data_IF_136629197982
#
_entry.id   IF_136629197982
#
_cell.length_a   1.000
_cell.length_b   1.000
_cell.length_c   1.000
_cell.angle_alpha   90.00
_cell.angle_beta   90.00
_cell.angle_gamma   90.00
#
_symmetry.space_group_name_H-M   'P 1'
#
loop_
_entity.id
_entity.type
_entity.pdbx_description
1 polymer ?
#
# COMPACT_ATOMS: atom_id res chain seq x y z
N UNK A 1 10.62 1.15 18.62
CA UNK A 1 8.91 0.47 17.71
C UNK A 1 9.64 0.76 16.44
N UNK A 2 10.00 -0.15 15.45
CA UNK A 2 9.92 0.32 13.60
C UNK A 2 8.50 0.43 13.89
N UNK A 3 8.17 1.47 12.90
CA UNK A 3 7.16 1.44 12.21
C UNK A 3 7.02 1.11 10.50
N UNK A 4 6.28 -0.37 10.89
CA UNK A 4 6.97 -0.61 9.34
C UNK A 4 4.91 -0.38 8.76
N UNK A 5 5.15 -0.59 7.45
CA UNK A 5 3.63 -0.12 6.62
C UNK A 5 3.78 -1.22 5.62
N UNK A 6 2.57 -1.29 5.56
CA UNK A 6 2.43 -2.17 3.94
C UNK A 6 1.91 -1.30 2.88
N UNK A 7 2.71 -1.15 1.91
CA UNK A 7 2.70 -0.89 0.65
C UNK A 7 1.44 -1.49 -0.17
N UNK A 8 0.75 -1.51 -1.22
CA UNK A 8 -0.25 -1.99 -2.49
C UNK A 8 1.11 -2.39 -3.74
N UNK A 9 1.23 -3.48 -3.82
CA UNK A 9 2.01 -3.69 -5.25
C UNK A 9 1.73 -2.44 -6.74
N UNK A 10 0.45 -2.45 -6.67
CA UNK A 10 -0.13 -1.41 -7.69
C UNK A 10 0.61 0.22 -7.03
N UNK A 11 0.56 0.20 -5.98
CA UNK A 11 1.04 1.91 -5.83
C UNK A 11 2.61 2.39 -6.28
N UNK A 12 3.11 0.74 -5.26
CA UNK A 12 4.82 0.88 -5.84
C UNK A 12 4.78 1.03 -7.18
N UNK A 13 4.39 0.52 -8.14
CA UNK A 13 4.21 -0.22 -9.84
C UNK A 13 4.15 1.31 -10.47
N UNK A 14 3.38 2.11 -9.93
CA UNK A 14 3.04 3.18 -10.28
C UNK A 14 3.23 4.52 -9.91
N UNK A 15 4.47 3.92 -8.72
CA UNK A 15 4.93 5.43 -7.91
C UNK A 15 3.92 6.36 -7.67
N UNK A 16 2.62 6.21 -6.65
CA UNK A 16 2.18 6.57 -6.42
C UNK A 16 2.36 7.05 -4.59
N UNK A 17 1.80 8.63 -4.51
CA UNK A 17 2.18 8.95 -3.48
C UNK A 17 1.80 8.03 -2.41
N UNK A 18 1.00 7.16 -1.95
CA UNK A 18 1.04 6.37 -1.05
C UNK A 18 2.36 5.69 -0.31
N UNK A 19 2.41 4.68 -1.89
CA UNK A 19 4.02 4.09 -1.56
C UNK A 19 5.64 5.05 -0.99
N UNK A 20 5.13 6.34 -2.09
CA UNK A 20 6.49 7.10 -2.35
C UNK A 20 6.63 7.75 -0.68
N UNK A 21 5.30 8.48 0.13
CA UNK A 21 5.27 8.68 1.41
C UNK A 21 5.45 7.74 2.17
N UNK A 22 5.12 6.20 1.75
CA UNK A 22 5.28 5.22 3.10
C UNK A 22 7.20 5.08 2.57
N UNK A 23 7.78 5.19 1.32
CA UNK A 23 9.39 4.48 1.32
C UNK A 23 10.36 5.44 2.09
N UNK A 24 9.48 6.99 2.21
CA UNK A 24 10.09 8.44 3.10
C UNK A 24 9.98 8.36 4.79
N UNK A 25 8.80 8.28 5.03
CA UNK A 25 8.04 8.23 6.52
C UNK A 25 8.47 7.12 7.47
N UNK A 26 8.32 5.61 6.49
CA UNK A 26 8.27 4.39 7.68
C UNK A 26 9.60 3.95 7.99
N UNK A 27 9.72 3.09 8.97
CA UNK A 27 11.14 2.28 9.48
C UNK A 27 11.37 1.58 7.59
N UNK A 28 10.46 0.54 7.75
CA UNK A 28 10.46 -0.52 6.51
C UNK A 28 9.28 -0.53 5.60
N UNK A 29 8.86 -1.11 4.57
CA UNK A 29 7.75 -0.49 3.34
C UNK A 29 7.67 -2.52 3.18
N UNK A 30 6.66 -2.92 3.20
CA UNK A 30 6.09 -4.32 3.14
C UNK A 30 5.56 -4.17 1.85
N UNK A 31 5.85 -5.26 0.88
CA UNK A 31 4.91 -5.24 -0.33
C UNK A 31 4.63 -6.75 -0.78
N UNK A 32 3.77 -6.98 -1.64
CA UNK A 32 3.60 -8.25 -1.97
C UNK A 32 4.75 -8.46 -3.66
N UNK A 33 5.46 -9.27 -3.56
CA UNK A 33 6.03 -9.70 -4.62
C UNK A 33 4.75 -10.70 -5.01
N UNK A 34 4.77 -10.49 -6.94
CA UNK A 34 3.98 -11.55 -7.53
C UNK A 34 4.53 -12.61 -7.33
N UNK A 35 4.89 -13.56 -6.48
CA UNK A 35 5.50 -14.98 -6.91
C UNK A 35 4.77 -16.16 -6.20
N UNK A 36 4.97 -17.41 -5.96
CA UNK A 36 4.66 -18.59 -5.87
C UNK A 36 4.66 -18.28 -4.21
N UNK A 37 3.12 -18.74 -3.83
CA UNK A 37 3.08 -19.08 -2.49
C UNK A 37 3.94 -20.30 -1.78
N UNK A 38 4.58 -20.09 -0.69
CA UNK A 38 5.28 -21.19 -0.05
C UNK A 38 6.53 -21.28 -0.21
N UNK A 39 7.60 -20.35 -1.06
CA UNK A 39 8.78 -20.88 -1.33
C UNK A 39 9.87 -19.28 -1.30
N UNK A 40 10.82 -19.14 -1.42
CA UNK A 40 11.72 -18.73 -1.23
C UNK A 40 11.67 -17.46 -2.26
N UNK A 41 10.69 -16.38 -2.01
CA UNK A 41 10.14 -15.55 -2.79
C UNK A 41 11.52 -14.82 -3.57
N UNK A 42 12.60 -14.61 -3.15
CA UNK A 42 13.89 -14.32 -4.27
C UNK A 42 13.81 -15.58 -5.39
N UNK A 43 14.14 -17.03 -4.87
CA UNK A 43 14.83 -17.71 -5.83
C UNK A 43 13.50 -17.98 -6.61
N UNK A 44 12.72 -17.96 -6.74
CA UNK A 44 11.11 -18.01 -7.51
C UNK A 44 11.07 -16.57 -8.80
N UNK A 45 11.02 -15.16 -8.17
CA UNK A 45 11.44 -14.41 -8.83
C UNK A 45 12.19 -14.61 -9.97
N UNK A 46 13.28 -14.69 -9.61
CA UNK A 46 14.59 -15.28 -10.60
C UNK A 46 13.91 -16.35 -11.42
N UNK A 47 13.66 -17.47 -10.66
CA UNK A 47 12.93 -18.49 -11.83
C UNK A 47 12.31 -18.02 -13.29
N UNK A 48 10.71 -17.33 -12.22
CA UNK A 48 9.74 -16.93 -13.05
C UNK A 48 9.89 -15.93 -14.08
N UNK A 49 11.15 -14.72 -13.86
CA UNK A 49 11.81 -14.19 -14.22
C UNK A 49 12.30 -14.61 -15.89
N UNK A 50 13.03 -15.57 -15.97
CA UNK A 50 13.35 -16.52 -17.06
C UNK A 50 12.21 -16.89 -17.84
N UNK A 51 11.47 -17.65 -16.95
CA UNK A 51 9.99 -18.14 -17.93
C UNK A 51 8.94 -17.48 -17.97
N UNK A 52 8.72 -16.05 -17.93
CA UNK A 52 8.00 -15.41 -17.82
C UNK A 52 7.80 -14.01 -18.49
N UNK A 53 7.62 -13.67 -19.60
CA UNK A 53 8.01 -12.09 -20.48
C UNK A 53 7.89 -11.14 -19.78
N UNK A 54 6.05 -11.39 -19.51
CA UNK A 54 6.00 -10.39 -18.46
C UNK A 54 6.14 -9.65 -17.26
N UNK A 55 6.70 -11.25 -16.39
CA UNK A 55 7.15 -10.99 -14.98
C UNK A 55 8.07 -9.91 -15.41
N UNK A 56 9.31 -10.74 -16.49
CA UNK A 56 10.63 -10.12 -16.77
C UNK A 56 10.36 -8.27 -16.42
N UNK A 57 9.37 -7.61 -17.24
CA UNK A 57 8.82 -6.26 -17.22
C UNK A 57 8.10 -6.44 -16.49
N UNK A 58 7.60 -6.72 -15.56
CA UNK A 58 7.38 -5.91 -13.99
C UNK A 58 8.46 -5.63 -13.63
N UNK A 59 9.20 -6.81 -13.54
CA UNK A 59 10.65 -6.92 -12.08
C UNK A 59 11.41 -5.32 -12.81
N UNK A 60 11.68 -5.39 -14.05
CA UNK A 60 12.13 -4.17 -15.10
C UNK A 60 11.68 -2.92 -14.57
N UNK A 61 10.51 -2.62 -14.55
CA UNK A 61 9.46 -1.65 -13.67
C UNK A 61 10.22 -1.21 -12.60
N UNK A 62 10.64 -2.14 -11.36
CA UNK A 62 10.83 -1.73 -10.06
C UNK A 62 12.61 -1.87 -10.17
N UNK A 63 13.25 -2.01 -11.32
CA UNK A 63 14.29 -1.33 -10.83
C UNK A 63 14.88 -0.44 -10.68
N UNK A 64 14.05 0.80 -10.52
CA UNK A 64 14.04 2.16 -9.37
C UNK A 64 14.08 1.45 -7.87
N UNK A 65 13.54 0.90 -7.34
CA UNK A 65 13.59 0.48 -6.23
C UNK A 65 14.82 -0.55 -5.54
N UNK A 66 15.58 -0.67 -6.13
CA UNK A 66 16.45 -1.88 -5.76
C UNK A 66 17.43 -1.22 -5.36
N UNK A 67 17.74 -0.06 -4.61
CA UNK A 67 18.77 0.92 -3.57
C UNK A 67 17.63 0.13 -2.57
N UNK A 68 16.59 0.35 -2.52
CA UNK A 68 15.41 0.46 -1.44
C UNK A 68 15.45 -0.81 -0.68
N UNK A 69 15.31 -1.90 -1.55
CA UNK A 69 15.64 -3.38 -1.15
C UNK A 69 17.06 -3.85 -0.29
N UNK A 70 18.32 -3.16 -0.97
CA UNK A 70 19.65 -3.41 -0.44
C UNK A 70 19.62 -2.51 0.80
N UNK A 71 18.71 -1.20 1.44
CA UNK A 71 18.80 -0.63 2.57
C UNK A 71 17.73 -1.53 2.83
N UNK A 72 17.32 -2.23 3.06
CA UNK A 72 16.04 -3.09 3.81
C UNK A 72 15.24 -2.07 4.62
N UNK A 73 15.18 -0.83 3.24
CA UNK A 73 13.49 -0.13 3.50
C UNK A 73 12.40 -0.60 3.08
N UNK A 74 13.09 -1.59 1.67
CA UNK A 74 11.48 -2.31 1.21
C UNK A 74 11.63 -3.82 1.02
N UNK A 75 10.97 -4.59 1.90
CA UNK A 75 10.58 -5.57 1.67
C UNK A 75 9.31 -6.61 1.42
N UNK A 76 9.66 -8.14 0.88
CA UNK A 76 8.74 -8.63 0.70
C UNK A 76 7.95 -9.69 1.63
N UNK A 77 7.96 -9.79 2.74
CA UNK A 77 7.68 -10.39 3.64
C UNK A 77 7.57 -9.45 5.34
N UNK A 78 7.34 -9.57 6.33
CA UNK A 78 7.66 -9.50 7.37
C UNK A 78 7.24 -10.09 8.62
N UNK A 79 8.18 -10.55 9.74
CA UNK A 79 8.27 -11.67 10.58
C UNK A 79 7.95 -13.35 9.71
N UNK A 80 9.09 -13.15 8.87
CA UNK A 80 8.33 -14.75 7.76
C UNK A 80 7.75 -15.23 6.95
N UNK A 81 6.90 -13.92 6.88
CA UNK A 81 5.40 -14.20 6.46
C UNK A 81 5.14 -13.38 5.50
N UNK A 82 4.65 -13.75 3.77
CA UNK A 82 4.10 -13.13 3.06
C UNK A 82 3.10 -12.56 2.87
N UNK A 83 3.09 -11.34 2.28
CA UNK A 83 1.75 -10.75 2.05
C UNK A 83 0.84 -11.86 0.95
N UNK A 84 1.51 -12.70 0.12
CA UNK A 84 0.88 -13.48 -1.01
C UNK A 84 -0.06 -14.42 -0.83
N UNK A 85 0.15 -14.89 0.61
CA UNK A 85 -0.42 -15.98 1.45
C UNK A 85 -1.92 -15.40 1.40
N UNK A 86 -1.89 -14.17 2.31
CA UNK A 86 -3.41 -13.67 2.26
C UNK A 86 -3.76 -13.10 1.06
N UNK A 87 -3.28 -12.70 -0.01
CA UNK A 87 -4.51 -12.69 -1.05
C UNK A 87 -4.92 -13.59 -2.01
N UNK A 88 -3.97 -14.80 -1.54
CA UNK A 88 -4.47 -15.93 -2.71
C UNK A 88 -5.64 -16.54 -1.72
N UNK A 89 -5.47 -16.77 0.28
CA UNK A 89 -7.04 -17.12 1.05
C UNK A 89 -7.97 -16.14 0.52
N UNK A 90 -7.72 -14.99 0.09
CA UNK A 90 -8.76 -14.22 -0.07
C UNK A 90 -9.33 -14.68 -1.53
N UNK A 91 -8.46 -14.52 -2.86
CA UNK A 91 -8.92 -15.04 -3.61
C UNK A 91 -10.02 -16.36 -3.50
N UNK A 92 -9.41 -17.39 -2.95
CA UNK A 92 -9.94 -18.78 -3.07
C UNK A 92 -10.98 -18.50 -2.24
N UNK A 93 -11.50 -17.63 -1.11
CA UNK A 93 -12.14 -17.38 -0.15
C UNK A 93 -13.77 -17.12 -1.10
N UNK A 94 -13.19 -15.80 -1.97
CA UNK A 94 -14.36 -15.25 -2.83
C UNK A 94 -14.51 -16.30 -3.83
N UNK A 95 -13.70 -16.89 -4.82
CA UNK A 95 -14.12 -17.76 -5.21
C UNK A 95 -14.93 -19.12 -4.76
N UNK A 96 -15.01 -19.47 -3.62
CA UNK A 96 -15.90 -20.59 -2.60
C UNK A 96 -16.93 -19.67 -2.85
N UNK A 97 -17.43 -18.79 -3.11
CA UNK A 97 -18.91 -17.95 -3.40
C UNK A 97 -19.87 -18.16 -2.02
N UNK A 98 -19.24 -18.29 -0.93
CA UNK A 98 -20.23 -18.75 0.16
C UNK A 98 -20.43 -17.38 0.83
N UNK A 99 -19.75 -16.13 1.04
CA UNK A 99 -19.31 -15.41 1.33
C UNK A 99 -19.59 -13.54 0.55
N UNK A 100 -19.31 -13.90 -0.80
CA UNK A 100 -18.92 -12.81 -1.81
C UNK A 100 -19.56 -13.06 -2.62
N UNK A 101 -20.94 -13.53 -2.82
CA UNK A 101 -21.26 -13.96 -4.19
C UNK A 101 -21.30 -12.54 -4.86
N UNK A 102 -21.56 -11.71 -4.87
CA UNK A 102 -21.59 -10.48 -6.01
C UNK A 102 -20.05 -9.93 -6.28
N UNK A 103 -18.99 -10.46 -5.96
CA UNK A 103 -17.55 -10.75 -6.16
C UNK A 103 -17.29 -11.48 -7.16
N UNK A 104 -17.99 -12.54 -7.26
CA UNK A 104 -17.46 -13.97 -7.71
C UNK A 104 -17.82 -14.21 -8.93
N UNK A 105 -18.84 -13.67 -9.98
CA UNK A 105 -18.96 -12.78 -10.79
C UNK A 105 -17.80 -12.23 -11.67
N UNK A 106 -16.88 -11.54 -10.40
CA UNK A 106 -15.87 -10.26 -11.51
C UNK A 106 -14.19 -11.58 -11.43
N UNK A 107 -14.15 -12.45 -10.67
CA UNK A 107 -13.55 -13.14 -10.90
C UNK A 107 -12.87 -14.27 -11.65
N UNK A 108 -11.67 -14.21 -12.37
CA UNK A 108 -11.29 -15.18 -13.26
C UNK A 108 -10.79 -16.64 -12.39
N UNK A 109 -11.01 -17.76 -12.83
CA UNK A 109 -10.43 -19.26 -12.62
C UNK A 109 -9.11 -19.19 -13.45
N UNK A 110 -8.11 -19.33 -12.56
CA UNK A 110 -6.49 -19.44 -12.53
C UNK A 110 -6.26 -20.80 -12.67
N UNK A 111 -6.11 -21.69 -13.65
CA UNK A 111 -5.86 -22.95 -13.88
C UNK A 111 -4.68 -23.57 -13.63
N UNK A 112 -3.53 -22.59 -13.05
CA UNK A 112 -1.93 -22.76 -12.05
C UNK A 112 -1.73 -21.49 -11.50
N UNK A 113 -0.96 -21.88 -10.79
CA UNK A 113 -0.08 -20.04 -9.93
C UNK A 113 0.75 -19.59 -11.01
N UNK A 114 0.98 -20.00 -11.97
CA UNK A 114 1.86 -19.45 -13.39
C UNK A 114 0.51 -18.63 -13.61
N UNK A 115 -0.22 -18.77 -14.03
CA UNK A 115 -1.24 -18.05 -14.85
C UNK A 115 -1.51 -17.13 -13.97
N UNK A 116 -1.85 -17.30 -12.83
CA UNK A 116 -2.07 -16.11 -11.52
C UNK A 116 -0.96 -14.99 -12.09
N UNK A 117 -0.18 -14.94 -11.64
CA UNK A 117 1.49 -14.52 -11.62
C UNK A 117 1.67 -13.92 -13.12
N UNK A 118 0.81 -14.33 -14.19
CA UNK A 118 1.01 -14.16 -15.35
C UNK A 118 -0.09 -12.48 -15.62
N UNK A 119 -1.27 -12.96 -14.98
CA UNK A 119 -2.26 -12.14 -14.70
C UNK A 119 -2.07 -11.22 -14.32
N UNK A 120 -1.47 -11.20 -12.74
CA UNK A 120 -1.48 -10.02 -12.04
C UNK A 120 -0.38 -9.61 -11.91
N UNK A 121 1.07 -9.98 -12.89
CA UNK A 121 2.00 -9.00 -13.31
C UNK A 121 1.70 -7.80 -14.75
N UNK A 122 0.57 -8.88 -15.47
CA UNK A 122 0.29 -7.66 -16.37
C UNK A 122 -0.55 -6.92 -16.10
N UNK A 123 -1.51 -6.90 -14.82
CA UNK A 123 -2.47 -6.12 -14.51
C UNK A 123 -1.66 -5.10 -13.17
N UNK A 124 -0.60 -5.49 -12.95
CA UNK A 124 0.35 -4.55 -12.10
C UNK A 124 0.81 -3.54 -13.31
N UNK A 125 1.42 -3.67 -14.07
CA UNK A 125 1.98 -2.68 -15.23
C UNK A 125 1.12 -2.16 -16.16
N UNK A 126 -0.29 -2.89 -15.51
CA UNK A 126 -1.60 -1.50 -15.96
C UNK A 126 -1.94 -0.39 -15.12
N UNK A 127 -1.13 -0.54 -13.85
CA UNK A 127 -1.72 0.06 -13.30
C UNK A 127 -3.05 -0.47 -12.42
N UNK A 128 -3.41 -1.73 -12.50
CA UNK A 128 -4.51 -2.14 -11.74
C UNK A 128 -6.07 -1.56 -11.71
N UNK A 129 -6.09 -2.08 -13.48
CA UNK A 129 -7.65 -1.72 -13.79
C UNK A 129 -8.04 -2.65 -13.50
N UNK A 130 -7.97 -4.30 -13.27
CA UNK A 130 -8.64 -5.41 -12.86
C UNK A 130 -9.61 -5.74 -11.47
N UNK A 131 -10.64 -5.60 -11.36
CA UNK A 131 -11.45 -5.74 -9.81
C UNK A 131 -10.89 -7.43 -9.35
N UNK A 132 -11.04 -8.35 -10.40
CA UNK A 132 -10.35 -9.64 -10.38
C UNK A 132 -8.78 -10.15 -9.39
N UNK A 133 -8.29 -9.38 -10.06
CA UNK A 133 -7.07 -8.76 -8.98
C UNK A 133 -6.58 -8.27 -8.14
N UNK A 134 -7.57 -6.44 -8.27
CA UNK A 134 -7.26 -5.91 -7.18
C UNK A 134 -7.67 -5.81 -6.06
N UNK A 135 -9.41 -6.57 -6.07
CA UNK A 135 -9.98 -6.85 -4.96
C UNK A 135 -8.91 -7.76 -3.94
N UNK A 136 -8.88 -8.82 -4.28
CA UNK A 136 -8.30 -9.82 -3.61
C UNK A 136 -6.46 -9.17 -2.57
N UNK A 137 -6.05 -8.43 -3.70
CA UNK A 137 -4.59 -8.04 -3.39
C UNK A 137 -5.08 -6.65 -2.05
N UNK A 138 -5.83 -6.00 -2.18
CA UNK A 138 -6.48 -5.13 -1.13
C UNK A 138 -6.68 -5.73 -0.15
N UNK A 139 -7.80 -6.69 -0.04
CA UNK A 139 -8.40 -7.98 0.99
C UNK A 139 -6.83 -8.21 1.65
N UNK A 140 -6.32 -8.66 0.96
CA UNK A 140 -5.07 -10.00 1.26
C UNK A 140 -4.58 -8.91 2.24
N UNK A 141 -4.14 -7.96 1.39
CA UNK A 141 -3.06 -6.52 2.19
C UNK A 141 -3.78 -6.33 3.83
N UNK A 142 -5.14 -5.95 3.71
CA UNK A 142 -5.37 -5.82 4.48
C UNK A 142 -5.65 -6.87 5.97
N UNK A 143 -5.94 -8.50 5.37
CA UNK A 143 -5.87 -9.34 6.35
C UNK A 143 -4.28 -9.50 7.10
N UNK A 144 -3.30 -9.30 5.91
CA UNK A 144 -1.75 -9.22 6.66
C UNK A 144 -1.55 -8.32 7.78
N UNK A 145 -2.04 -6.97 7.48
CA UNK A 145 -1.97 -6.04 8.22
C UNK A 145 -2.69 -6.19 9.52
N UNK A 146 -4.09 -6.72 9.68
CA UNK A 146 -4.96 -6.83 10.94
C UNK A 146 -4.36 -8.14 11.41
N UNK A 147 -3.19 -9.02 11.29
CA UNK A 147 -2.66 -10.09 11.65
C UNK A 147 -1.25 -9.86 12.43
N UNK A 148 -0.75 -8.95 11.20
CA UNK A 148 0.43 -8.59 12.37
C UNK A 148 0.85 -6.95 12.93
N UNK A 149 -0.88 -6.48 13.22
CA UNK A 149 -0.80 -5.03 13.41
C UNK A 149 -0.32 -4.27 12.85
N UNK A 150 0.07 -4.55 11.35
CA UNK A 150 1.04 -3.01 10.61
C UNK A 150 -0.26 -2.31 9.67
N UNK A 151 0.21 -1.15 9.78
CA UNK A 151 -1.29 -0.11 8.86
C UNK A 151 -0.63 -0.36 7.42
N UNK A 152 -1.90 -0.62 6.82
CA UNK A 152 -1.69 -0.17 5.18
C UNK A 152 -2.09 0.97 4.71
N UNK A 153 -0.99 1.23 4.02
CA UNK A 153 -0.65 2.82 2.92
C UNK A 153 -2.02 2.48 1.45
N UNK A 154 -2.99 3.78 1.67
CA UNK A 154 -4.18 4.01 0.83
C UNK A 154 -3.77 5.30 0.10
N UNK A 155 -4.30 5.32 -1.16
CA UNK A 155 -4.95 6.39 -1.69
C UNK A 155 -5.92 7.43 -1.15
N UNK A 156 -6.16 8.29 -1.72
CA UNK A 156 -7.23 8.96 -1.54
C UNK A 156 -8.07 8.24 -1.76
N UNK A 157 -9.44 8.02 -1.82
CA UNK A 157 -10.63 7.91 -2.80
C UNK A 157 -11.01 8.27 -3.58
N UNK A 158 -10.66 8.17 -5.12
CA UNK A 158 -11.51 8.07 -6.34
C UNK A 158 -12.46 7.41 -6.93
N UNK A 159 -12.44 6.59 -6.69
CA UNK A 159 -13.43 5.18 -7.22
C UNK A 159 -14.60 4.57 -5.90
N UNK A 160 -15.72 4.02 -6.79
CA UNK A 160 -16.84 4.41 -5.86
C UNK A 160 -16.25 3.05 -5.04
N UNK A 161 -16.06 1.95 -5.24
CA UNK A 161 -15.59 1.26 -4.01
C UNK A 161 -14.66 2.09 -2.95
N UNK A 162 -13.47 2.73 -3.09
CA UNK A 162 -12.83 3.29 -1.98
C UNK A 162 -13.79 4.19 -1.57
N UNK A 163 -14.46 5.09 -2.25
CA UNK A 163 -15.75 6.25 -1.36
C UNK A 163 -16.96 4.96 -0.81
N UNK A 164 -16.70 3.58 -0.85
CA UNK A 164 -17.61 3.17 0.22
C UNK A 164 -17.00 2.89 1.25
N UNK A 165 -15.31 2.47 0.96
CA UNK A 165 -14.80 2.31 2.00
C UNK A 165 -14.50 3.28 3.06
N UNK A 166 -14.30 4.85 2.00
CA UNK A 166 -14.12 5.69 3.20
C UNK A 166 -15.39 5.86 4.10
N UNK A 167 -16.43 5.31 4.23
CA UNK A 167 -17.68 5.48 4.79
C UNK A 167 -17.49 4.41 6.26
N UNK A 168 -16.42 3.44 6.08
CA UNK A 168 -16.27 2.73 7.39
C UNK A 168 -14.73 3.11 8.10
N UNK A 169 -14.16 4.36 7.60
CA UNK A 169 -13.40 4.73 8.61
C UNK A 169 -13.70 5.39 9.67
N UNK A 170 -13.01 4.91 10.56
CA UNK A 170 -12.77 5.72 12.10
C UNK A 170 -11.47 6.46 12.60
N UNK A 171 -11.77 7.93 12.17
CA UNK A 171 -10.17 8.46 12.61
C UNK A 171 -9.72 8.87 13.48
N UNK A 172 -8.18 8.49 13.13
CA UNK A 172 -7.39 8.78 15.07
C UNK A 172 -6.93 10.09 14.54
N UNK A 173 -5.90 10.46 13.67
CA UNK A 173 -5.56 11.75 13.34
C UNK A 173 -4.92 11.92 12.05
N UNK A 174 -4.67 13.97 11.99
CA UNK A 174 -4.58 13.46 10.78
C UNK A 174 -3.58 14.87 10.83
N UNK A 175 -2.51 14.94 9.66
CA UNK A 175 -1.41 15.67 9.60
C UNK A 175 -0.98 16.38 8.16
N UNK A 176 -0.19 17.44 8.21
CA UNK A 176 0.63 17.45 6.18
C UNK A 176 1.59 17.67 6.78
N UNK A 177 2.41 16.64 5.92
CA UNK A 177 3.97 16.79 5.19
C UNK A 177 4.50 17.00 4.38
N UNK A 178 5.38 17.80 4.37
CA UNK A 178 6.50 17.70 2.75
C UNK A 178 6.89 15.90 2.41
N UNK A 179 6.47 15.33 0.78
CA UNK A 179 7.30 14.21 0.83
C UNK A 179 7.54 14.26 -0.46
N UNK A 180 8.79 13.84 -0.80
CA UNK A 180 9.12 13.38 -2.22
C UNK A 180 7.84 12.60 -3.13
N UNK A 181 7.52 13.19 -3.96
CA UNK A 181 6.47 12.28 -4.97
C UNK A 181 6.77 12.05 -6.23
N UNK A 182 8.22 12.26 -6.57
CA UNK A 182 8.72 11.60 -7.85
C UNK A 182 10.35 11.89 -7.55
N UNK A 183 10.89 10.96 -7.78
CA UNK A 183 12.74 10.87 -7.62
C UNK A 183 13.19 9.55 -7.55
N UNK A 184 14.27 9.13 -7.58
CA UNK A 184 15.29 7.92 -7.66
C UNK A 184 15.10 7.25 -5.92
N UNK A 185 15.44 5.98 -5.90
CA UNK A 185 15.89 5.36 -4.45
C UNK A 185 16.59 5.93 -3.64
N UNK A 186 17.55 6.25 -4.58
CA UNK A 186 19.08 7.30 -3.85
C UNK A 186 18.51 8.57 -2.71
N UNK A 187 17.63 9.54 -3.95
CA UNK A 187 17.67 10.59 -3.19
C UNK A 187 16.19 10.28 -1.76
N UNK A 188 15.65 9.36 -1.96
CA UNK A 188 14.50 8.81 -1.13
C UNK A 188 15.61 8.41 -0.17
N UNK A 189 16.64 7.69 0.36
CA UNK A 189 17.61 6.99 0.76
C UNK A 189 18.50 8.51 1.75
N UNK A 190 19.25 9.51 1.11
CA UNK A 190 19.64 10.39 1.12
C UNK A 190 18.54 11.21 2.30
N UNK A 191 17.24 11.65 1.59
CA UNK A 191 16.43 12.32 2.49
C UNK A 191 15.93 11.69 3.99
N UNK A 192 16.14 10.40 3.74
CA UNK A 192 15.69 9.60 4.84
C UNK A 192 17.15 9.69 5.88
N UNK A 193 18.74 10.09 5.57
CA UNK A 193 19.30 10.20 6.41
C UNK A 193 20.00 10.96 6.74
N UNK A 194 19.61 12.48 5.92
CA UNK A 194 19.29 13.92 6.18
C UNK A 194 18.41 14.08 7.30
N UNK A 195 17.08 13.42 7.37
CA UNK A 195 16.17 13.80 8.27
C UNK A 195 16.20 12.57 9.34
N UNK A 196 17.09 11.93 9.62
CA UNK A 196 17.27 10.73 10.71
C UNK A 196 16.51 11.02 11.96
N UNK A 197 17.27 11.69 12.33
CA UNK A 197 16.21 12.43 13.77
C UNK A 197 15.09 12.92 13.67
N UNK A 198 14.39 13.33 13.12
CA UNK A 198 13.20 14.08 13.13
C UNK A 198 11.97 12.95 12.62
N UNK A 199 12.42 11.91 11.71
CA UNK A 199 11.77 10.99 11.07
C UNK A 199 11.58 10.03 12.72
N UNK A 200 12.53 9.70 13.00
CA UNK A 200 12.55 9.07 14.23
C UNK A 200 11.52 9.24 15.18
N UNK A 201 11.51 10.75 15.55
CA UNK A 201 10.32 11.36 16.22
C UNK A 201 8.93 10.85 15.73
N UNK A 202 9.23 11.83 14.32
CA UNK A 202 7.89 10.71 13.35
C UNK A 202 7.16 9.85 13.72
N UNK A 203 7.78 8.66 13.52
CA UNK A 203 7.34 7.56 13.49
C UNK A 203 6.74 6.77 14.94
N UNK A 204 7.64 7.14 15.80
CA UNK A 204 7.64 7.51 17.28
C UNK A 204 6.34 7.72 17.56
N UNK A 205 5.51 9.13 17.13
CA UNK A 205 4.35 9.64 17.42
C UNK A 205 3.33 9.03 16.42
N UNK A 206 3.49 8.22 15.08
CA UNK A 206 2.74 7.67 14.05
C UNK A 206 2.26 6.78 14.82
N UNK A 207 3.80 5.74 15.52
CA UNK A 207 3.00 4.32 16.28
C UNK A 207 2.04 4.71 17.54
N UNK A 208 2.79 5.62 18.03
CA UNK A 208 1.98 6.40 19.04
C UNK A 208 0.38 5.97 19.45
N UNK A 209 0.16 6.99 18.10
CA UNK A 209 -1.60 6.97 17.53
C UNK A 209 -1.85 5.69 17.43
N UNK A 210 -1.59 4.92 16.85
CA UNK A 210 -1.84 3.73 16.60
C UNK A 210 -2.53 2.61 17.38
N UNK A 211 -0.93 3.11 18.71
CA UNK A 211 -0.87 2.46 20.01
C UNK A 211 -2.30 3.24 21.14
N UNK A 212 -2.68 4.13 20.66
CA UNK A 212 -3.57 5.32 21.47
C UNK A 212 -2.43 5.14 22.54
N UNK A 213 -1.99 6.14 22.53
CA UNK A 213 -0.97 6.60 23.30
C UNK A 213 -1.42 8.33 23.52
N UNK A 214 -2.27 8.67 24.76
CA UNK A 214 -2.57 9.80 24.96
C UNK A 214 -1.37 10.79 24.96
N UNK A 215 -0.23 10.64 25.62
CA UNK A 215 1.27 11.26 25.57
C UNK A 215 1.34 11.96 24.86
N UNK A 216 1.30 11.61 22.98
CA UNK A 216 1.76 11.31 22.18
C UNK A 216 1.14 12.66 21.41
N UNK A 217 2.26 13.38 21.17
CA UNK A 217 1.68 14.81 20.00
C UNK A 217 2.44 14.55 18.58
N UNK A 218 1.25 14.44 17.82
CA UNK A 218 2.00 13.62 16.21
C UNK A 218 2.10 15.31 15.73
N UNK A 219 1.35 16.42 16.06
CA UNK A 219 1.44 17.48 15.76
C UNK A 219 2.85 18.16 15.86
N UNK A 220 3.46 18.06 17.22
CA UNK A 220 4.87 18.82 17.26
C UNK A 220 5.83 18.02 15.98
N UNK A 221 5.71 16.69 16.33
CA UNK A 221 6.78 15.89 15.81
C UNK A 221 6.97 16.09 14.46
N UNK A 222 5.19 16.05 13.42
CA UNK A 222 5.26 16.56 12.03
C UNK A 222 5.69 18.26 12.13
N UNK A 223 5.48 18.70 12.88
CA UNK A 223 5.84 20.17 12.82
C UNK A 223 7.41 20.60 12.80
N UNK A 224 8.49 19.47 13.45
CA UNK A 224 9.76 19.66 13.91
C UNK A 224 10.17 18.36 12.32
N UNK A 225 9.48 17.87 11.94
CA UNK A 225 9.83 16.93 10.60
C UNK A 225 9.77 18.41 9.12
N UNK A 226 8.69 18.75 9.53
CA UNK A 226 8.54 19.50 8.33
C UNK A 226 9.40 21.06 8.17
N UNK A 227 9.88 21.11 9.35
CA UNK A 227 11.03 22.49 9.57
C UNK A 227 12.23 21.71 8.99
N UNK A 228 12.37 20.39 9.49
CA UNK A 228 13.86 19.95 8.77
C UNK A 228 13.87 19.65 7.57
N UNK A 229 12.91 19.45 6.78
CA UNK A 229 12.72 19.17 5.63
C UNK A 229 12.53 20.55 5.03
N UNK A 230 12.08 21.40 4.88
CA UNK A 230 12.54 22.56 4.32
C UNK A 230 13.79 23.32 4.39
N UNK A 231 14.74 22.70 5.45
CA UNK A 231 16.16 22.87 5.35
C UNK A 231 17.02 22.38 4.61
N UNK A 232 16.60 20.86 4.09
CA UNK A 232 17.35 20.00 3.31
C UNK A 232 16.70 20.15 1.96
N UNK A 233 15.44 20.61 1.60
CA UNK A 233 14.80 20.57 0.42
C UNK A 233 15.77 21.14 -0.71
N UNK A 234 16.56 22.09 -0.85
CA UNK A 234 17.19 22.95 -1.70
C UNK A 234 18.30 21.89 -2.07
N UNK A 235 18.85 21.26 -1.38
CA UNK A 235 19.74 20.23 -0.88
C UNK A 235 19.32 18.50 -1.95
N UNK A 236 18.12 18.28 -1.72
CA UNK A 236 17.14 17.24 -2.47
C UNK A 236 16.78 17.61 -3.70
N UNK A 237 16.77 18.85 -4.15
CA UNK A 237 16.40 18.98 -5.24
C UNK A 237 17.36 19.67 -6.26
N UNK A 238 18.74 19.65 -6.30
CA UNK A 238 19.75 19.60 -6.70
C UNK A 238 19.95 18.35 -7.64
N UNK A 239 19.27 19.19 -9.13
CA UNK A 239 19.72 18.14 -10.38
C UNK A 239 20.74 17.70 -10.69
N UNK A 240 20.82 16.49 -10.58
CA UNK A 240 22.11 16.08 -11.81
C UNK A 240 22.19 16.16 -13.07
N UNK A 241 23.13 16.20 -13.87
CA UNK A 241 22.84 16.19 -15.07
C UNK A 241 21.93 15.29 -15.65
N UNK A 242 22.13 13.74 -15.21
CA UNK A 242 21.17 12.87 -16.27
C UNK A 242 20.08 12.38 -15.22
N UNK A 243 19.61 13.32 -14.41
CA UNK A 243 18.96 12.70 -13.24
C UNK A 243 17.17 12.73 -13.17
N UNK A 244 16.12 11.91 -12.81
CA UNK A 244 15.32 12.18 -13.67
C UNK A 244 14.67 12.88 -12.34
N UNK A 245 14.22 14.30 -12.87
CA UNK A 245 13.59 15.47 -12.29
C UNK A 245 13.26 14.73 -10.63
N UNK A 246 13.53 15.98 -9.58
CA UNK A 246 13.09 15.19 -8.12
C UNK A 246 11.45 16.62 -7.99
N UNK A 247 10.39 15.46 -7.79
CA UNK A 247 9.35 16.55 -7.35
C UNK A 247 9.01 16.17 -5.99
N UNK A 248 8.98 17.43 -5.45
CA UNK A 248 8.52 17.65 -4.20
C UNK A 248 7.19 18.05 -4.18
N UNK A 249 6.41 17.38 -2.66
CA UNK A 249 5.07 17.74 -2.75
C UNK A 249 4.62 17.86 -1.07
N UNK A 250 3.53 18.18 -1.29
CA UNK A 250 2.57 18.26 0.31
C UNK A 250 1.58 17.21 0.24
N UNK A 251 1.64 16.54 0.81
CA UNK A 251 0.85 15.57 1.35
C UNK A 251 -0.12 15.72 2.90
N UNK A 252 -1.73 15.43 2.50
CA UNK A 252 -2.27 15.13 3.61
C UNK A 252 -2.26 14.33 4.28
N UNK A 253 -2.10 13.47 5.44
CA UNK A 253 -1.79 12.04 6.04
C UNK A 253 -2.73 11.74 6.93
N UNK A 254 -3.99 10.87 6.86
CA UNK A 254 -4.87 10.37 7.69
C UNK A 254 -4.93 9.23 8.20
N UNK A 255 -4.87 9.02 9.79
CA UNK A 255 -4.33 7.72 10.32
C UNK A 255 -5.85 7.24 10.72
N UNK A 256 -6.05 6.22 10.18
CA UNK A 256 -7.66 5.58 10.30
C UNK A 256 -7.96 4.41 10.84
N UNK A 257 -8.61 3.80 11.74
CA UNK A 257 -9.14 2.17 11.54
C UNK A 257 -10.28 1.61 10.91
N UNK A 258 -10.01 0.77 10.15
CA UNK A 258 -11.17 -0.17 9.10
C UNK A 258 -11.38 -0.98 9.82
N UNK A 259 -12.57 -2.18 9.09
CA UNK A 259 -12.94 -3.28 9.42
C UNK A 259 -11.44 -3.88 8.17
N UNK A 260 -11.28 -5.07 9.07
CA UNK A 260 -9.85 -5.94 8.05
C UNK A 260 -10.47 -6.73 6.29
N UNK A 261 -12.17 -6.41 6.81
CA UNK A 261 -13.03 -6.98 5.33
C UNK A 261 -13.05 -5.66 4.69
N UNK A 262 -13.27 -4.46 4.88
CA UNK A 262 -13.39 -3.73 4.10
C UNK A 262 -13.42 -3.39 2.84
N UNK A 263 -12.13 -3.66 2.50
CA UNK A 263 -11.84 -4.08 1.09
C UNK A 263 -13.12 -4.51 0.26
N UNK A 264 -13.74 -6.18 0.46
CA UNK A 264 -14.23 -6.80 0.43
C UNK A 264 -16.03 -6.37 0.01
N UNK A 265 -16.11 -5.77 1.28
CA UNK A 265 -17.54 -4.78 1.51
C UNK A 265 -17.48 -3.70 0.96
N UNK A 266 -16.64 -3.11 0.92
CA UNK A 266 -16.75 -2.19 -0.11
C UNK A 266 -16.99 -2.34 -1.84
N UNK A 267 -16.04 -3.17 -2.09
CA UNK A 267 -16.12 -3.97 -3.61
C UNK A 267 -17.48 -4.47 -4.05
N UNK A 268 -18.26 -5.08 -2.50
CA UNK A 268 -19.62 -5.68 -2.61
C UNK A 268 -20.65 -4.81 -2.73
N UNK A 269 -20.59 -3.96 -2.77
CA UNK A 269 -21.62 -2.84 -2.66
C UNK A 269 -21.00 -1.77 -3.75
N UNK A 270 -20.09 -1.92 -4.16
CA UNK A 270 -19.88 -1.25 -5.59
C UNK A 270 -20.32 -1.89 -6.86
N UNK A 271 -19.91 -3.44 -6.94
CA UNK A 271 -20.46 -4.11 -7.74
C UNK A 271 -22.13 -4.56 -8.02
N UNK A 272 -22.53 -4.54 -6.46
CA UNK A 272 -23.92 -4.74 -6.56
C UNK A 272 -24.52 -3.16 -7.31
N UNK A 273 -24.22 -1.80 -7.29
CA UNK A 273 -24.20 -0.69 -7.72
C UNK A 273 -24.89 -0.77 -9.33
N UNK A 274 -23.37 -1.45 -9.53
CA UNK A 274 -23.54 -1.79 -11.21
C UNK A 274 -24.25 -2.25 -12.24
N UNK A 275 -24.36 -3.51 -11.33
CA UNK A 275 -25.76 -4.45 -11.49
C UNK A 275 -26.89 -4.41 -11.86
N UNK A 276 -27.34 -3.58 -10.99
CA UNK A 276 -28.51 -3.16 -10.54
C UNK A 276 -29.54 -3.89 -10.58
N UNK A 277 -29.22 -5.29 -9.81
CA UNK A 277 -29.59 -6.46 -9.48
C UNK A 277 -29.77 -5.89 -7.75
N UNK A 278 -31.50 -5.27 -7.62
CA UNK A 278 -31.68 -5.09 -6.06
C UNK A 278 -31.98 -6.77 -6.14
N UNK A 279 -31.09 -7.26 -5.51
CA UNK A 279 -30.70 -7.76 -4.66
C UNK A 279 -31.62 -7.73 -3.01
N UNK A 280 -32.32 -8.35 -2.91
CA UNK A 280 -33.54 -7.98 -1.54
C UNK A 280 -32.12 -7.39 -0.47
N UNK A 281 -32.61 -5.82 -0.11
CA UNK A 281 -32.18 -5.30 1.36
C UNK A 281 -32.43 -6.43 2.59
N UNK A 282 -32.30 -7.81 2.19
CA UNK A 282 -31.93 -8.39 3.91
C UNK A 282 -31.05 -8.16 4.34
N UNK A 283 -31.09 -7.02 5.59
CA UNK A 283 -29.81 -6.59 6.47
C UNK A 283 -29.41 -7.56 6.78
N UNK A 284 -28.53 -8.46 5.94
CA UNK A 284 -26.90 -8.46 6.47
C UNK A 284 -26.23 -7.61 7.00
N UNK A 285 -26.46 -6.98 8.26
CA UNK A 285 -25.87 -6.32 8.99
C UNK A 285 -24.04 -7.02 8.26
N UNK A 286 -23.15 -6.67 7.66
CA UNK A 286 -22.36 -7.97 7.89
C UNK A 286 -21.61 -7.42 9.54
N UNK A 287 -21.69 -8.82 10.09
CA UNK A 287 -21.04 -9.17 11.19
C UNK A 287 -19.64 -9.00 11.11
N UNK A 288 -19.53 -8.09 11.58
CA UNK A 288 -17.50 -7.56 11.51
C UNK A 288 -17.23 -8.27 12.58
N UNK A 289 -16.82 -9.83 11.36
CA UNK A 289 -15.95 -10.36 12.51
C UNK A 289 -14.41 -9.83 12.97
N UNK A 290 -14.56 -9.26 14.03
CA UNK A 290 -13.45 -9.29 14.88
C UNK A 290 -12.23 -8.51 14.90
N UNK A 291 -11.92 -8.22 13.44
CA UNK A 291 -10.37 -8.03 13.34
C UNK A 291 -10.66 -6.57 12.63
N UNK A 292 -9.67 -5.24 13.03
CA UNK A 292 -9.65 -4.02 12.51
C UNK A 292 -8.26 -4.42 11.79
N UNK A 293 -8.24 -2.99 10.66
CA UNK A 293 -7.20 -2.79 10.02
C UNK A 293 -6.43 -1.71 10.51
N UNK A 294 -5.12 -1.22 10.82
CA UNK A 294 -4.64 0.10 10.41
C UNK A 294 -4.58 1.10 9.28
N UNK A 295 -5.07 2.14 8.94
CA UNK A 295 -4.31 2.25 7.54
C UNK A 295 -3.59 4.32 7.76
N UNK A 296 -2.77 4.07 6.43
CA UNK A 296 -2.38 5.65 6.20
C UNK A 296 -2.79 5.74 4.86
N UNK A 297 -3.98 6.96 5.01
CA UNK A 297 -4.54 7.47 3.75
C UNK A 297 -3.65 8.71 3.77
N UNK A 298 -3.38 8.39 2.46
CA UNK A 298 -2.33 9.81 1.61
C UNK A 298 -3.31 10.90 0.54
N UNK A 299 -3.16 11.88 0.78
CA UNK A 299 -3.81 12.45 -0.48
C UNK A 299 -2.66 13.68 -0.32
N UNK A 300 -2.83 13.82 -2.31
CA UNK A 300 -1.49 15.02 -2.80
C UNK A 300 -2.39 16.17 -2.38
N UNK A 301 -1.86 17.10 -1.75
CA UNK A 301 -2.35 18.51 -1.71
C UNK A 301 -1.75 19.69 -2.61
N UNK A 302 -0.65 19.60 -3.06
CA UNK A 302 0.44 20.48 -3.80
C UNK A 302 1.05 19.73 -4.16
N UNK A 303 2.06 20.41 -5.60
CA UNK A 303 2.92 19.68 -6.10
C UNK A 303 3.77 20.42 -6.33
N UNK A 304 5.17 20.56 -5.83
CA UNK A 304 6.41 21.54 -6.53
C UNK A 304 7.23 21.35 -7.45
N UNK A 305 6.89 21.39 -8.56
CA UNK A 305 7.86 21.32 -9.41
C UNK A 305 8.71 22.85 -10.03
N UNK A 306 10.00 22.69 -9.64
CA UNK A 306 10.78 24.03 -9.92
C UNK A 306 11.61 23.47 -11.44
#
# INVERSE_FOLDING_TARGET
>A
MSFDVIVSPYHLTTREAPALAALLLCDRVVTMLPTPVGTSAREDAEQLAAGVSRYAQLIESWRWTVELWNAGVLAGESHGTCPGECVRDVHNEIMAGLHWPALGSLLEEHRDERSFVRALAHDLLRGGPDPALTIPVAAGLDRFGARLGLPVARSHPVSLAQRHEQRMWTPLAAVALPVILEGRAERILEARDLLLDELDELRRALSGVFAHDPDIDLREAARAYRQAFDRVADELFEPDEDEIRVVLGEVSLRLVDLPADAALLSSTRAAESITRTRVARDAHAITVAGSRVMALVVRVLARRSI
#
